data_IF_957278697263
#
_entry.id   IF_957278697263
#
_cell.length_a   1.000
_cell.length_b   1.000
_cell.length_c   1.000
_cell.angle_alpha   90.00
_cell.angle_beta   90.00
_cell.angle_gamma   90.00
#
_symmetry.space_group_name_H-M   'P 1'
#
loop_
_entity.id
_entity.type
_entity.pdbx_description
1 polymer ?
#
# COMPACT_ATOMS: atom_id res chain seq x y z
N UNK A 1 -13.64 50.99 -12.73
CA UNK A 1 -12.37 50.49 -12.82
C UNK A 1 -11.06 49.80 -11.84
N UNK A 2 -11.13 50.08 -11.31
CA UNK A 2 -9.83 49.63 -9.98
C UNK A 2 -10.78 48.43 -9.02
N UNK A 3 -12.20 48.57 -8.90
CA UNK A 3 -12.75 47.93 -8.22
C UNK A 3 -13.44 46.66 -8.88
N UNK A 4 -13.28 46.53 -10.14
CA UNK A 4 -13.48 45.52 -11.27
C UNK A 4 -11.91 44.66 -11.29
N UNK A 5 -11.09 45.36 -11.61
CA UNK A 5 -9.86 44.79 -11.71
C UNK A 5 -9.56 43.68 -10.39
N UNK A 6 -9.64 44.56 -9.50
CA UNK A 6 -9.85 43.48 -7.80
C UNK A 6 -10.10 42.67 -7.57
N UNK A 7 -11.52 42.85 -8.39
CA UNK A 7 -12.67 41.72 -8.24
C UNK A 7 -11.98 40.60 -8.93
N UNK A 8 -11.75 40.89 -9.89
CA UNK A 8 -10.86 39.98 -11.59
C UNK A 8 -9.78 39.12 -10.52
N UNK A 9 -8.85 39.39 -9.60
CA UNK A 9 -7.23 38.99 -9.40
C UNK A 9 -7.87 38.29 -8.24
N UNK A 10 -9.29 38.53 -7.62
CA UNK A 10 -9.83 37.56 -6.37
C UNK A 10 -10.35 36.41 -6.94
N UNK A 11 -10.82 36.56 -7.88
CA UNK A 11 -12.10 35.13 -9.01
C UNK A 11 -10.42 34.13 -9.28
N UNK A 12 -9.42 34.70 -9.89
CA UNK A 12 -8.22 33.91 -10.11
C UNK A 12 -7.21 33.23 -9.06
N UNK A 13 -7.28 34.20 -7.77
CA UNK A 13 -6.71 33.32 -6.65
C UNK A 13 -7.66 32.02 -6.24
N UNK A 14 -8.54 31.81 -6.62
CA UNK A 14 -9.54 30.69 -5.91
C UNK A 14 -8.90 29.13 -7.05
N UNK A 15 -8.43 29.22 -7.96
CA UNK A 15 -8.33 28.33 -8.90
C UNK A 15 -7.09 27.74 -8.81
N UNK A 16 -6.40 27.72 -7.51
CA UNK A 16 -5.06 27.60 -7.39
C UNK A 16 -5.04 25.92 -6.21
N UNK A 17 -6.31 26.15 -5.52
CA UNK A 17 -6.45 25.16 -4.65
C UNK A 17 -6.76 24.22 -4.93
N UNK A 18 -6.75 23.09 -5.69
CA UNK A 18 -6.81 21.56 -6.69
C UNK A 18 -6.14 20.91 -5.56
N UNK A 19 -6.85 19.91 -4.67
CA UNK A 19 -5.71 19.16 -3.97
C UNK A 19 -5.16 18.41 -4.97
N UNK A 20 -3.68 18.20 -4.90
CA UNK A 20 -3.22 17.52 -5.70
C UNK A 20 -3.50 15.82 -5.22
N UNK A 21 -4.02 14.92 -6.04
CA UNK A 21 -4.68 13.73 -5.31
C UNK A 21 -3.65 12.95 -6.38
N UNK A 22 -2.46 13.39 -6.18
CA UNK A 22 -1.20 12.16 -6.77
C UNK A 22 -1.86 10.81 -6.40
N UNK A 23 -1.81 10.12 -6.76
CA UNK A 23 -1.70 8.61 -6.75
C UNK A 23 -0.66 8.76 -5.02
N UNK A 24 -0.89 8.21 -4.34
CA UNK A 24 -0.31 7.81 -2.60
C UNK A 24 0.35 6.53 -2.97
N UNK A 25 1.45 6.10 -3.17
CA UNK A 25 2.41 5.53 -3.58
C UNK A 25 2.46 4.69 -2.08
N UNK A 26 2.11 4.23 -1.15
CA UNK A 26 1.63 3.99 -0.13
C UNK A 26 3.04 2.28 -0.07
N UNK A 27 4.26 2.26 0.77
CA UNK A 27 5.58 1.33 0.58
C UNK A 27 5.08 0.43 2.32
N UNK A 28 4.57 -0.73 1.88
CA UNK A 28 4.35 -1.79 3.21
C UNK A 28 5.61 -2.71 3.32
N UNK A 29 6.21 -2.62 4.83
CA UNK A 29 7.01 -4.02 4.72
C UNK A 29 6.52 -4.96 6.22
N UNK A 30 6.22 -6.28 6.56
CA UNK A 30 4.87 -6.98 7.29
C UNK A 30 6.11 -8.22 7.32
N UNK A 31 6.26 -7.96 8.61
CA UNK A 31 7.27 -9.60 8.76
C UNK A 31 6.57 -10.08 9.22
N UNK A 32 7.33 -11.81 8.67
CA UNK A 32 6.52 -12.82 9.24
C UNK A 32 7.40 -13.42 9.73
N UNK A 33 7.51 -14.50 11.03
CA UNK A 33 8.28 -14.82 12.43
C UNK A 33 7.89 -15.92 12.84
N UNK A 34 6.31 -16.24 12.10
CA UNK A 34 5.68 -17.68 12.98
C UNK A 34 5.56 -18.70 12.21
N UNK A 35 5.89 -19.58 12.20
CA UNK A 35 6.21 -21.18 11.02
C UNK A 35 4.53 -22.04 11.16
N UNK A 36 3.55 -20.72 12.35
CA UNK A 36 2.23 -21.09 11.93
C UNK A 36 1.36 -21.19 10.47
N UNK A 37 1.54 -22.17 10.14
CA UNK A 37 0.26 -22.25 8.71
C UNK A 37 -0.80 -21.45 8.50
N UNK A 38 -1.54 -21.38 9.66
CA UNK A 38 -2.56 -20.65 9.74
C UNK A 38 -2.33 -19.13 9.69
N UNK A 39 -1.32 -18.53 10.54
CA UNK A 39 -0.82 -17.36 10.13
C UNK A 39 -0.22 -17.49 8.45
N UNK A 40 0.53 -18.05 8.00
CA UNK A 40 0.61 -17.65 6.44
C UNK A 40 -0.44 -17.76 5.73
N UNK A 41 -1.82 -18.53 6.07
CA UNK A 41 -3.05 -18.18 5.01
C UNK A 41 -3.68 -17.20 5.77
N UNK A 42 -3.40 -16.46 6.69
CA UNK A 42 -3.75 -15.27 7.07
C UNK A 42 -2.98 -13.75 6.63
N UNK A 43 -1.52 -14.34 5.99
CA UNK A 43 -0.99 -12.97 5.46
C UNK A 43 -1.44 -12.86 4.06
N UNK A 44 -1.54 -14.01 3.38
CA UNK A 44 -1.89 -13.79 2.29
C UNK A 44 -3.14 -13.34 2.06
N UNK A 45 -4.15 -13.77 2.86
CA UNK A 45 -5.55 -13.04 2.95
C UNK A 45 -4.91 -10.97 3.10
N UNK A 46 -4.75 -10.70 4.07
CA UNK A 46 -4.02 -9.82 4.18
C UNK A 46 -3.76 -8.90 3.06
N UNK A 47 -2.72 -9.63 2.55
CA UNK A 47 -2.21 -8.90 1.29
C UNK A 47 -3.17 -9.19 0.18
N UNK A 48 -4.48 -9.95 -0.05
CA UNK A 48 -5.31 -9.38 -0.93
C UNK A 48 -5.80 -8.48 -0.62
N UNK A 49 -6.60 -8.22 0.71
CA UNK A 49 -7.12 -7.16 0.91
C UNK A 49 -6.64 -5.91 1.13
N UNK A 50 -5.81 -5.48 1.29
CA UNK A 50 -4.54 -4.64 1.21
C UNK A 50 -4.63 -4.33 -0.43
N UNK A 51 -4.57 -4.93 -1.44
CA UNK A 51 -4.23 -4.85 -2.76
C UNK A 51 -5.32 -4.38 -3.01
N UNK A 52 -6.54 -4.99 -3.01
CA UNK A 52 -8.19 -4.76 -3.45
C UNK A 52 -8.54 -2.86 -2.64
N UNK A 53 -8.10 -2.59 -0.94
CA UNK A 53 -7.71 -1.56 -1.01
C UNK A 53 -6.99 0.06 -1.14
N UNK A 54 -5.85 -0.92 -2.02
CA UNK A 54 -5.02 0.03 -2.30
C UNK A 54 -4.52 -0.38 -3.55
N UNK A 55 -4.32 -0.70 -4.97
CA UNK A 55 -3.76 -1.68 -6.07
C UNK A 55 -2.52 -0.95 -6.02
N UNK A 56 -2.33 0.11 -5.96
CA UNK A 56 -0.93 1.14 -6.14
C UNK A 56 0.38 0.42 -5.00
N UNK A 57 -0.24 0.35 -4.31
CA UNK A 57 0.68 -0.21 -2.74
C UNK A 57 1.74 -0.93 -2.95
N UNK A 58 3.25 -0.81 -2.92
CA UNK A 58 4.37 -1.77 -2.65
C UNK A 58 4.34 -2.40 -1.26
N UNK A 59 4.45 -3.60 -1.38
CA UNK A 59 4.01 -4.98 -0.84
C UNK A 59 5.65 -5.53 -0.29
N UNK A 60 6.01 -5.50 0.40
CA UNK A 60 7.09 -6.50 0.62
C UNK A 60 7.35 -6.75 2.10
N UNK A 61 7.83 -8.09 2.26
CA UNK A 61 7.39 -8.83 3.40
C UNK A 61 8.74 -9.37 3.95
N UNK A 62 9.30 -9.62 4.74
CA UNK A 62 10.98 -9.75 5.80
C UNK A 62 10.38 -10.92 6.57
N UNK A 63 10.77 -12.43 5.76
CA UNK A 63 10.28 -13.92 6.75
C UNK A 63 11.97 -13.75 7.28
N UNK A 64 11.78 -14.28 8.43
CA UNK A 64 13.14 -14.45 9.35
C UNK A 64 12.85 -15.60 10.56
N UNK A 65 13.41 -16.48 10.87
CA UNK A 65 13.15 -17.44 12.00
C UNK A 65 12.02 -18.65 11.40
N UNK A 66 11.34 -18.63 11.74
CA UNK A 66 10.16 -20.22 11.62
C UNK A 66 9.62 -19.54 10.41
N UNK A 67 9.40 -17.82 10.13
CA UNK A 67 8.40 -17.37 9.08
C UNK A 67 9.07 -18.05 8.16
N UNK A 68 10.39 -18.32 7.91
CA UNK A 68 11.18 -19.04 6.76
C UNK A 68 10.94 -20.20 5.93
N UNK A 69 10.10 -20.83 7.00
CA UNK A 69 9.52 -22.36 6.14
C UNK A 69 8.47 -22.03 5.14
N UNK A 70 8.05 -20.98 5.05
CA UNK A 70 6.88 -20.73 4.57
C UNK A 70 7.50 -20.21 2.60
N UNK A 71 9.16 -20.02 3.01
CA UNK A 71 10.05 -19.47 1.50
C UNK A 71 10.72 -21.04 1.18
N UNK A 72 10.58 -21.79 2.30
CA UNK A 72 11.11 -23.03 1.36
C UNK A 72 11.11 -24.79 1.17
N UNK A 73 11.71 -24.79 0.23
CA UNK A 73 10.89 -26.01 -1.01
C UNK A 73 10.50 -27.03 -0.16
N UNK A 74 11.03 -27.25 0.76
CA UNK A 74 10.81 -28.79 1.85
C UNK A 74 10.27 -28.34 3.14
N UNK A 75 10.06 -27.44 3.15
CA UNK A 75 9.08 -27.03 4.62
C UNK A 75 7.64 -26.52 4.33
N UNK A 76 7.75 -25.72 3.29
CA UNK A 76 6.28 -24.95 2.62
C UNK A 76 5.61 -26.03 2.24
N UNK A 77 4.17 -25.66 2.94
CA UNK A 77 2.75 -26.68 2.34
C UNK A 77 2.39 -26.28 1.34
N UNK A 78 2.73 -25.05 0.62
CA UNK A 78 2.42 -24.73 -0.73
C UNK A 78 3.29 -25.05 -1.82
N UNK A 79 3.22 -26.24 -2.42
CA UNK A 79 3.78 -26.34 -3.88
C UNK A 79 3.65 -25.72 -4.79
N UNK A 80 5.05 -25.08 -4.93
CA UNK A 80 5.32 -24.52 -6.27
C UNK A 80 5.10 -25.05 -7.86
N UNK A 81 4.03 -24.55 -8.58
CA UNK A 81 3.69 -24.52 -9.73
C UNK A 81 4.83 -24.43 -10.92
#
# INVERSE_FOLDING_TARGET
MKKLLFLFILLFAVTGAFPQNAPRHHRIIMQLTSGDTLVHKNLMKQFRNMKEAAPTMQLEVVCHGPGMDMLMSDRSIVQGK
#
